data_IF_773842650146
#
_entry.id   IF_773842650146
#
_cell.length_a   1.000
_cell.length_b   1.000
_cell.length_c   1.000
_cell.angle_alpha   90.00
_cell.angle_beta   90.00
_cell.angle_gamma   90.00
#
_symmetry.space_group_name_H-M   'P 1'
#
loop_
_entity.id
_entity.type
_entity.pdbx_description
1 polymer ?
#
# COMPACT_ATOMS: atom_id res chain seq x y z
N UNK A 1 21.98 -5.62 1.46
CA UNK A 1 23.23 -6.46 2.50
C UNK A 1 23.82 -4.86 3.61
N UNK A 2 24.53 -4.18 3.08
CA UNK A 2 24.61 -3.36 3.50
C UNK A 2 25.01 -1.88 3.00
N UNK A 3 25.09 -0.78 3.73
CA UNK A 3 25.31 0.33 3.65
C UNK A 3 26.08 1.32 4.24
N UNK A 4 25.60 2.76 4.22
CA UNK A 4 27.03 3.81 4.06
C UNK A 4 27.35 3.84 3.28
N UNK A 5 28.77 5.29 2.86
CA UNK A 5 29.72 5.43 1.85
C UNK A 5 30.16 4.24 1.81
N UNK A 6 30.31 3.75 0.42
CA UNK A 6 31.13 2.39 -0.02
C UNK A 6 30.38 0.92 0.24
N UNK A 7 29.36 1.19 1.21
CA UNK A 7 28.99 0.02 1.36
C UNK A 7 29.23 -1.60 2.01
N UNK A 8 30.08 -1.11 2.81
CA UNK A 8 30.97 -1.52 4.28
C UNK A 8 29.94 -1.85 5.25
N UNK A 9 29.17 -1.66 5.41
CA UNK A 9 28.62 -1.70 6.99
C UNK A 9 27.22 -2.53 7.09
N UNK A 10 27.32 -3.90 7.61
CA UNK A 10 26.10 -4.29 6.90
C UNK A 10 25.03 -4.28 8.05
N UNK A 11 23.80 -4.32 7.44
CA UNK A 11 22.60 -4.29 7.79
C UNK A 11 22.49 -4.77 8.90
N UNK A 12 21.06 -4.25 10.10
CA UNK A 12 21.67 -5.19 11.25
C UNK A 12 20.55 -6.54 11.08
N UNK A 13 21.16 -7.20 12.18
CA UNK A 13 20.35 -9.09 12.01
C UNK A 13 18.76 -8.77 11.99
N UNK A 14 18.47 -8.11 12.45
CA UNK A 14 16.62 -7.68 12.49
C UNK A 14 15.96 -7.54 11.25
N UNK A 15 16.55 -6.87 10.01
CA UNK A 15 16.40 -6.75 9.10
C UNK A 15 16.14 -7.32 8.25
N UNK A 16 14.71 -8.11 7.37
CA UNK A 16 14.77 -8.94 6.57
C UNK A 16 15.55 -9.25 5.45
N UNK A 17 16.08 -10.40 5.27
CA UNK A 17 17.08 -10.30 4.31
C UNK A 17 18.26 -9.54 3.53
N UNK A 18 18.59 -9.20 5.09
CA UNK A 18 19.93 -7.89 5.17
C UNK A 18 19.32 -6.58 4.23
N UNK A 19 18.22 -6.29 3.83
CA UNK A 19 17.59 -5.11 3.21
C UNK A 19 17.04 -3.88 4.12
N UNK A 20 18.29 -3.37 3.86
CA UNK A 20 18.36 -1.52 4.29
C UNK A 20 18.73 -0.30 3.76
N UNK A 21 18.24 0.52 3.98
CA UNK A 21 18.36 2.08 3.44
C UNK A 21 19.86 2.08 3.18
N UNK A 22 20.08 2.45 2.26
CA UNK A 22 21.56 2.64 1.89
C UNK A 22 22.48 4.14 2.24
N UNK A 23 21.65 5.33 2.66
CA UNK A 23 22.11 6.12 3.46
C UNK A 23 22.54 5.96 4.74
N UNK A 24 21.57 5.41 5.19
CA UNK A 24 21.93 5.48 7.12
C UNK A 24 21.49 3.81 7.72
N UNK A 25 21.04 3.09 6.94
CA UNK A 25 21.36 1.63 7.36
C UNK A 25 20.21 1.00 8.09
N UNK A 26 18.84 1.70 7.80
CA UNK A 26 17.64 0.89 8.61
C UNK A 26 16.86 0.41 7.72
N UNK A 27 16.26 -1.27 7.94
CA UNK A 27 15.64 -1.66 7.46
C UNK A 27 14.46 -1.12 6.56
N UNK A 28 14.27 -1.39 5.60
CA UNK A 28 13.54 -1.36 4.19
C UNK A 28 12.30 -1.86 4.35
N UNK A 29 12.21 -3.01 4.48
CA UNK A 29 10.55 -3.75 5.79
C UNK A 29 10.85 -4.47 6.27
N UNK A 30 10.03 -5.06 7.66
CA UNK A 30 10.07 -6.14 8.32
C UNK A 30 11.15 -6.25 8.88
N UNK A 31 11.29 -5.85 10.18
CA UNK A 31 11.42 -6.56 11.74
C UNK A 31 10.42 -6.98 12.12
N UNK A 32 10.09 -8.30 13.11
CA UNK A 32 8.99 -8.21 14.11
C UNK A 32 9.09 -6.97 15.28
N UNK A 33 8.53 -6.71 15.23
CA UNK A 33 8.34 -5.53 16.95
C UNK A 33 6.99 -6.23 17.62
N UNK A 34 7.34 -6.33 18.72
CA UNK A 34 6.08 -7.26 19.40
C UNK A 34 5.77 -6.21 19.79
N UNK A 35 5.79 -4.67 19.58
CA UNK A 35 4.78 -3.59 19.76
C UNK A 35 3.48 -3.62 18.59
N UNK A 36 3.64 -4.37 17.61
CA UNK A 36 3.08 -4.57 16.27
C UNK A 36 2.42 -5.97 16.72
N UNK A 37 2.80 -6.87 17.42
CA UNK A 37 1.66 -8.59 16.88
C UNK A 37 1.26 -8.20 18.32
N UNK A 38 -0.60 -8.96 18.42
CA UNK A 38 -1.19 -8.99 19.44
C UNK A 38 -0.12 -9.78 20.87
N UNK A 39 -0.66 -9.46 21.90
CA UNK A 39 0.04 -9.90 22.95
C UNK A 39 1.69 -9.90 22.99
N UNK A 40 2.26 -9.54 21.65
CA UNK A 40 3.87 -9.13 21.80
C UNK A 40 4.39 -10.73 21.07
N UNK A 41 3.24 -12.09 20.85
CA UNK A 41 3.22 -13.05 20.52
C UNK A 41 3.98 -12.70 18.49
N UNK A 42 5.21 -13.02 18.68
CA UNK A 42 5.90 -13.02 17.45
C UNK A 42 6.70 -14.06 17.63
N UNK A 43 7.17 -14.92 16.37
CA UNK A 43 7.67 -16.71 16.22
C UNK A 43 9.50 -15.67 15.97
N UNK A 44 9.74 -15.91 16.69
CA UNK A 44 12.01 -15.21 16.32
C UNK A 44 12.52 -15.51 15.15
N UNK A 45 12.29 -16.84 14.98
CA UNK A 45 12.89 -17.28 13.65
C UNK A 45 12.12 -16.90 12.15
N UNK A 46 10.58 -16.69 11.54
CA UNK A 46 9.49 -16.36 10.91
C UNK A 46 9.73 -15.18 11.09
N UNK A 47 9.44 -14.22 12.10
CA UNK A 47 8.78 -12.68 12.28
C UNK A 47 7.50 -12.44 12.20
N UNK A 48 6.98 -13.88 11.86
CA UNK A 48 5.59 -13.93 12.00
C UNK A 48 4.61 -13.66 13.52
N UNK A 49 3.65 -12.56 13.10
CA UNK A 49 2.83 -12.46 13.96
C UNK A 49 1.40 -13.82 14.38
N UNK A 50 1.82 -14.87 15.65
CA UNK A 50 0.87 -15.71 15.00
C UNK A 50 -0.13 -15.53 16.16
N UNK A 51 -0.33 -14.51 16.60
CA UNK A 51 -2.01 -13.98 17.25
C UNK A 51 -2.28 -12.93 16.56
N UNK A 52 -1.82 -12.61 15.52
CA UNK A 52 -2.38 -11.15 14.86
C UNK A 52 -1.73 -10.21 14.93
N UNK A 53 -2.75 -9.40 14.81
CA UNK A 53 -1.84 -7.63 14.63
C UNK A 53 -2.41 -6.22 15.36
N UNK A 54 -2.06 -5.92 15.81
CA UNK A 54 -2.58 -4.91 17.08
C UNK A 54 -2.66 -3.99 16.11
N UNK A 55 -4.07 -3.08 16.26
CA UNK A 55 -5.09 -1.97 15.32
C UNK A 55 -4.18 -1.49 14.12
N UNK A 56 -5.10 -1.29 13.22
CA UNK A 56 -4.48 -0.86 12.26
C UNK A 56 -3.04 -1.40 10.65
N UNK A 57 -2.73 -2.74 11.86
CA UNK A 57 -2.26 -3.19 10.72
C UNK A 57 -2.50 -4.27 10.19
N UNK A 58 -1.55 -4.93 9.41
CA UNK A 58 -1.54 -6.20 8.35
C UNK A 58 -0.63 -6.73 7.94
N UNK A 59 -1.04 -8.21 7.17
CA UNK A 59 0.25 -8.95 6.77
C UNK A 59 0.66 -9.73 7.77
N UNK A 60 1.57 -10.78 7.14
CA UNK A 60 2.30 -11.70 8.35
C UNK A 60 2.62 -11.10 8.89
N UNK A 61 3.89 -10.06 9.07
CA UNK A 61 4.41 -9.65 9.94
C UNK A 61 3.89 -8.49 10.56
N UNK A 62 2.87 -7.87 10.42
CA UNK A 62 2.22 -6.62 11.03
C UNK A 62 2.63 -5.67 10.43
N UNK A 63 3.34 -5.73 9.52
CA UNK A 63 4.43 -4.30 9.04
C UNK A 63 3.74 -3.12 8.29
N UNK A 64 2.59 -3.53 6.81
CA UNK A 64 1.68 -3.05 6.62
C UNK A 64 0.65 -1.98 7.37
N UNK A 65 0.16 -0.99 6.62
CA UNK A 65 -0.88 -0.28 7.26
C UNK A 65 -1.91 -0.24 6.85
N UNK A 66 -3.03 -0.70 7.43
CA UNK A 66 -4.07 -1.47 6.74
C UNK A 66 -5.24 -0.72 6.97
N UNK A 67 -5.60 0.18 6.19
CA UNK A 67 -6.41 1.26 5.25
C UNK A 67 -7.67 1.01 5.53
N UNK A 68 -8.18 -0.83 5.86
CA UNK A 68 -9.60 -1.04 6.12
C UNK A 68 -10.04 -0.71 7.24
N UNK A 69 -9.10 -0.66 8.25
CA UNK A 69 -9.82 -0.61 9.68
C UNK A 69 -10.53 0.15 10.17
N UNK A 70 -10.81 0.92 9.28
CA UNK A 70 -11.86 2.33 9.58
C UNK A 70 -12.83 2.28 8.66
N UNK A 71 -13.06 1.21 7.81
CA UNK A 71 -13.69 1.10 6.66
C UNK A 71 -14.92 0.81 7.01
N UNK A 72 -16.15 0.86 5.86
CA UNK A 72 -17.38 0.69 6.01
C UNK A 72 -17.83 -0.55 5.35
N UNK A 73 -17.83 -1.85 6.15
CA UNK A 73 -18.36 -2.71 5.58
C UNK A 73 -20.21 -3.92 5.60
N UNK A 74 -20.41 -4.07 4.17
CA UNK A 74 -21.53 -4.40 3.93
C UNK A 74 -21.42 -6.02 3.61
N UNK A 75 -22.18 -7.05 4.23
CA UNK A 75 -22.07 -8.68 3.79
C UNK A 75 -23.23 -8.84 3.78
N UNK A 76 -23.40 -9.56 2.38
CA UNK A 76 -24.51 -10.27 2.05
C UNK A 76 -24.35 -11.89 1.65
N UNK A 77 -24.97 -12.49 2.13
CA UNK A 77 -26.23 -11.85 3.18
C UNK A 77 -25.53 -12.11 4.36
N UNK A 78 -26.70 -11.53 5.50
CA UNK A 78 -26.03 -10.89 6.29
C UNK A 78 -25.58 -11.92 7.29
N UNK A 79 -24.35 -12.07 8.02
CA UNK A 79 -24.29 -12.68 9.21
C UNK A 79 -24.78 -12.58 10.70
N UNK A 80 -24.25 -13.45 11.52
CA UNK A 80 -24.86 -12.90 12.71
C UNK A 80 -24.00 -12.28 13.41
N UNK A 81 -22.62 -11.73 13.20
CA UNK A 81 -21.62 -11.46 14.02
C UNK A 81 -21.72 -9.76 13.11
N UNK A 82 -20.97 -9.31 13.71
CA UNK A 82 -20.69 -7.67 13.73
C UNK A 82 -20.00 -7.63 11.94
N UNK A 83 -20.58 -6.44 11.00
CA UNK A 83 -19.63 -6.56 9.27
C UNK A 83 -18.54 -5.89 10.22
N UNK A 84 -17.97 -5.25 11.07
CA UNK A 84 -17.27 -4.57 11.21
C UNK A 84 -15.91 -5.65 11.65
N UNK A 85 -15.74 -6.65 12.25
CA UNK A 85 -14.97 -8.06 12.48
C UNK A 85 -14.07 -8.29 11.16
N UNK A 86 -14.54 -8.06 9.94
CA UNK A 86 -13.61 -8.57 8.66
C UNK A 86 -12.72 -7.46 8.13
N UNK A 87 -12.32 -6.76 9.14
CA UNK A 87 -11.05 -5.88 9.11
C UNK A 87 -10.94 -4.98 10.81
N UNK A 88 -11.01 -5.55 11.33
CA UNK A 88 -10.72 -5.24 12.95
C UNK A 88 -9.22 -5.49 13.48
N UNK A 89 -8.71 -6.23 12.31
CA UNK A 89 -6.79 -6.45 12.68
C UNK A 89 -7.02 -7.89 13.40
N UNK A 90 -7.97 -8.33 14.34
CA UNK A 90 -8.02 -9.75 14.47
C UNK A 90 -8.56 -10.74 13.73
N UNK A 91 -7.28 -11.20 13.31
CA UNK A 91 -7.62 -12.82 12.47
C UNK A 91 -8.32 -13.57 12.91
N UNK A 92 -8.59 -13.92 14.64
CA UNK A 92 -9.24 -14.77 14.88
C UNK A 92 -10.81 -14.36 15.35
N UNK A 93 -10.97 -13.12 15.41
CA UNK A 93 -12.70 -12.43 14.93
C UNK A 93 -12.91 -12.81 13.59
N UNK A 94 -13.93 -13.66 13.16
CA UNK A 94 -14.73 -13.83 11.91
C UNK A 94 -15.92 -13.75 11.82
N UNK A 95 -16.45 -13.46 10.16
CA UNK A 95 -17.93 -13.32 10.05
C UNK A 95 -18.50 -14.31 9.63
N UNK A 96 -19.32 -14.75 10.04
CA UNK A 96 -19.97 -16.58 9.41
C UNK A 96 -20.80 -15.63 8.73
N UNK A 97 -20.84 -16.55 7.43
CA UNK A 97 -22.24 -15.90 6.90
C UNK A 97 -22.44 -17.78 5.55
N UNK A 98 -23.70 -17.52 5.29
CA UNK A 98 -24.08 -18.50 4.17
C UNK A 98 -25.31 -18.34 3.17
N UNK A 99 -24.37 -19.34 2.13
CA UNK A 99 -25.55 -19.09 0.74
C UNK A 99 -24.45 -19.47 -0.54
N UNK A 100 -25.22 -19.49 -1.63
CA UNK A 100 -24.28 -19.94 -3.03
C UNK A 100 -24.00 -18.42 -3.28
N UNK A 101 -24.17 -17.65 -3.21
CA UNK A 101 -23.64 -16.57 -3.23
C UNK A 101 -23.40 -14.91 -2.40
N UNK A 102 -22.18 -15.35 -2.01
CA UNK A 102 -21.73 -14.22 -1.05
C UNK A 102 -20.69 -13.27 -1.26
N UNK A 103 -21.04 -11.93 -0.72
CA UNK A 103 -20.71 -10.91 -1.08
C UNK A 103 -20.22 -9.81 0.26
N UNK A 104 -18.70 -9.51 -0.01
CA UNK A 104 -18.55 -8.44 1.44
C UNK A 104 -17.91 -7.47 0.10
N UNK A 105 -18.54 -6.24 0.57
CA UNK A 105 -17.71 -4.66 0.39
C UNK A 105 -17.27 -3.89 1.01
N UNK A 106 -15.92 -3.86 0.62
CA UNK A 106 -15.39 -2.72 2.08
C UNK A 106 -15.48 -1.26 1.17
N UNK A 107 -15.94 -0.41 1.67
CA UNK A 107 -15.51 1.21 1.36
C UNK A 107 -14.66 1.61 2.50
N UNK A 108 -13.92 1.89 1.68
CA UNK A 108 -12.38 2.64 2.15
C UNK A 108 -11.87 4.18 2.53
N UNK A 109 -13.94 4.57 2.24
CA UNK A 109 -13.79 5.75 2.39
C UNK A 109 -13.52 7.39 2.01
N UNK A 110 -12.14 6.57 1.07
CA UNK A 110 -11.34 7.54 0.31
C UNK A 110 -10.85 6.93 -1.12
N UNK A 111 -10.59 7.17 -2.01
CA UNK A 111 -10.08 6.39 -3.18
C UNK A 111 -8.24 6.89 -2.71
N UNK A 112 -8.02 5.63 -2.40
CA UNK A 112 -6.53 4.66 -2.35
C UNK A 112 -5.71 4.21 -2.98
N UNK A 113 -3.98 4.46 -3.13
CA UNK A 113 -3.38 3.72 -3.91
C UNK A 113 -3.15 2.91 -3.01
N UNK A 114 -3.69 1.27 -3.29
CA UNK A 114 -3.02 -0.25 -2.90
C UNK A 114 -2.26 -0.96 -3.61
N UNK A 115 -1.64 -1.33 -3.17
CA UNK A 115 -0.58 -2.62 -3.41
C UNK A 115 -0.82 -4.04 -3.01
N UNK A 116 -1.06 -4.29 -1.75
CA UNK A 116 -1.80 -5.29 -1.85
C UNK A 116 -2.69 -5.28 -0.82
N UNK A 117 -4.00 -6.78 -0.92
CA UNK A 117 -4.62 -7.07 -0.52
C UNK A 117 -4.67 -8.70 0.10
N UNK A 118 -4.69 -8.46 1.25
CA UNK A 118 -5.11 -9.88 1.85
C UNK A 118 -6.51 -10.28 2.33
N UNK A 119 -6.65 -11.54 2.18
CA UNK A 119 -7.81 -12.14 2.14
C UNK A 119 -8.34 -13.75 3.60
N UNK A 120 -8.10 -13.48 5.15
CA UNK A 120 -8.30 -14.64 5.58
C UNK A 120 -9.44 -15.05 5.62
N UNK A 121 -9.51 -16.59 5.41
CA UNK A 121 -10.59 -17.61 5.31
C UNK A 121 -10.29 -18.45 6.56
N UNK A 122 -11.32 -18.87 7.52
CA UNK A 122 -10.90 -20.21 8.19
C UNK A 122 -10.76 -21.46 7.47
N UNK A 123 -10.40 -22.01 7.78
CA UNK A 123 -9.78 -23.10 6.67
C UNK A 123 -10.63 -24.42 6.22
N UNK A 124 -12.09 -24.12 6.67
CA UNK A 124 -13.60 -25.06 6.44
C UNK A 124 -14.50 -24.67 5.56
N UNK A 125 -13.80 -23.48 4.95
CA UNK A 125 -14.99 -22.97 3.91
C UNK A 125 -14.14 -22.58 2.61
N UNK A 126 -13.19 -22.73 1.77
CA UNK A 126 -12.44 -22.80 0.82
C UNK A 126 -12.72 -24.03 -0.20
N UNK A 127 -13.12 -24.97 0.29
CA UNK A 127 -12.99 -25.92 -1.06
C UNK A 127 -14.99 -25.66 -1.57
N UNK A 128 -14.44 -25.36 -2.90
CA UNK A 128 -15.14 -25.92 -3.78
C UNK A 128 -16.21 -24.80 -4.76
N UNK A 129 -15.53 -23.20 -4.48
CA UNK A 129 -16.82 -22.01 -4.67
C UNK A 129 -14.95 -21.35 -5.38
N UNK A 130 -16.16 -20.25 -6.78
CA UNK A 130 -15.53 -19.74 -6.82
C UNK A 130 -15.24 -18.22 -6.53
N UNK A 131 -14.30 -17.69 -6.53
CA UNK A 131 -13.45 -16.35 -5.48
C UNK A 131 -13.45 -15.88 -6.57
N UNK A 132 -13.74 -14.28 -6.44
CA UNK A 132 -13.53 -13.41 -7.49
C UNK A 132 -13.37 -11.87 -6.54
N UNK A 133 -12.41 -11.03 -6.70
CA UNK A 133 -12.36 -9.44 -6.03
C UNK A 133 -12.40 -8.60 -7.09
N UNK A 134 -12.95 -7.44 -7.19
CA UNK A 134 -13.55 -6.31 -8.03
C UNK A 134 -13.21 -5.07 -6.89
N UNK A 135 -12.67 -4.13 -7.62
CA UNK A 135 -11.82 -2.97 -7.31
C UNK A 135 -12.78 -1.87 -7.90
N UNK A 136 -13.39 -0.46 -7.43
CA UNK A 136 -14.13 0.06 -8.38
C UNK A 136 -14.31 1.39 -7.36
N UNK A 137 -14.53 2.80 -7.89
CA UNK A 137 -14.34 4.19 -7.32
C UNK A 137 -15.49 4.29 -7.36
N UNK A 138 -16.78 3.75 -7.23
CA UNK A 138 -17.79 3.54 -6.98
C UNK A 138 -18.81 2.51 -6.45
N UNK A 139 -19.38 2.80 -5.92
CA UNK A 139 -20.61 1.69 -4.95
C UNK A 139 -20.96 0.30 -5.76
N UNK A 140 -21.15 0.82 -7.11
CA UNK A 140 -21.77 -0.04 -8.21
C UNK A 140 -20.60 -1.10 -8.52
N UNK A 141 -21.40 -2.31 -8.31
CA UNK A 141 -20.28 -3.00 -9.19
C UNK A 141 -19.39 -3.34 -10.93
N UNK A 142 -19.33 -2.12 -10.68
CA UNK A 142 -18.82 -1.30 -12.56
C UNK A 142 -17.35 -1.73 -12.55
N UNK A 143 -16.77 -2.69 -12.55
CA UNK A 143 -15.29 -3.42 -13.36
C UNK A 143 -14.52 -3.01 -12.76
N UNK A 144 -13.52 -3.10 -11.99
CA UNK A 144 -12.29 -3.94 -12.58
C UNK A 144 -11.96 -5.06 -11.51
N UNK A 145 -11.57 -6.15 -12.61
CA UNK A 145 -11.81 -7.63 -11.75
C UNK A 145 -10.12 -7.71 -11.92
N UNK A 146 -9.59 -7.66 -10.56
CA UNK A 146 -8.43 -7.90 -9.91
C UNK A 146 -7.90 -9.42 -9.63
N UNK A 147 -9.06 -10.02 -9.62
CA UNK A 147 -8.74 -11.70 -9.15
C UNK A 147 -9.71 -12.64 -9.56
N UNK A 148 -9.54 -13.46 -9.74
CA UNK A 148 -10.87 -14.67 -10.57
C UNK A 148 -10.20 -16.07 -10.13
N UNK A 149 -10.34 -17.19 -9.57
CA UNK A 149 -10.08 -18.35 -9.81
C UNK A 149 -10.69 -19.10 -8.20
N UNK A 150 -10.53 -20.53 -8.40
CA UNK A 150 -11.53 -21.28 -7.67
C UNK A 150 -10.62 -21.68 -6.32
N UNK A 151 -9.42 -21.35 -6.15
CA UNK A 151 -8.27 -21.47 -5.06
C UNK A 151 -8.45 -19.33 -4.83
N UNK A 152 -7.87 -18.85 -3.18
CA UNK A 152 -7.56 -17.34 -2.99
C UNK A 152 -6.54 -17.53 -2.53
N UNK A 153 -5.66 -16.71 -3.01
CA UNK A 153 -4.09 -16.56 -2.55
C UNK A 153 -4.02 -16.14 -1.19
N UNK A 154 -3.26 -16.10 -0.50
CA UNK A 154 -2.48 -15.32 0.75
C UNK A 154 -2.92 -14.10 0.52
N UNK A 155 -1.96 -13.53 -0.61
CA UNK A 155 -1.92 -12.00 -0.95
C UNK A 155 -1.86 -12.02 -2.58
N UNK A 156 -2.86 -10.81 -2.86
CA UNK A 156 -3.28 -10.65 -3.94
C UNK A 156 -1.94 -8.80 -3.81
N UNK A 157 -0.82 -8.79 -5.05
CA UNK A 157 -0.26 -7.95 -5.25
C UNK A 157 -0.38 -7.32 -6.30
N UNK A 158 -1.01 -6.01 -6.55
CA UNK A 158 -1.52 -5.10 -7.35
C UNK A 158 -1.46 -4.09 -7.03
N UNK A 159 -0.93 -2.53 -7.98
CA UNK A 159 -0.57 -1.61 -7.62
C UNK A 159 -1.97 -0.63 -8.40
N UNK A 160 -3.17 -0.34 -7.69
CA UNK A 160 -4.13 0.42 -8.28
C UNK A 160 -4.96 1.24 -7.23
N UNK A 161 -5.47 2.28 -7.75
CA UNK A 161 -6.36 3.14 -7.42
C UNK A 161 -7.95 2.97 -7.02
N UNK A 162 -8.16 2.83 -5.78
CA UNK A 162 -9.75 2.59 -5.91
C UNK A 162 -10.59 2.96 -4.78
N UNK A 163 -11.36 2.64 -4.23
CA UNK A 163 -12.51 3.14 -3.27
C UNK A 163 -13.15 1.86 -2.78
N UNK A 164 -13.60 1.15 -3.93
CA UNK A 164 -14.35 0.15 -2.91
C UNK A 164 -13.92 -0.95 -3.69
N UNK A 165 -13.47 -2.28 -2.71
CA UNK A 165 -13.33 -3.85 -3.28
C UNK A 165 -14.64 -4.34 -2.05
N UNK A 166 -14.69 -5.32 -3.47
CA UNK A 166 -15.77 -6.63 -3.48
C UNK A 166 -15.12 -7.82 -3.50
N UNK A 167 -15.31 -8.80 -2.49
CA UNK A 167 -14.93 -10.06 -2.59
C UNK A 167 -16.19 -10.70 -2.63
N UNK A 168 -16.21 -11.67 -3.66
CA UNK A 168 -17.90 -12.38 -4.20
C UNK A 168 -17.08 -14.03 -4.34
N UNK A 169 -17.98 -15.20 -3.52
CA UNK A 169 -17.55 -15.59 -3.50
C UNK A 169 -19.06 -16.78 -4.10
N UNK A 170 -18.91 -18.09 -5.26
CA UNK A 170 -19.96 -17.82 -5.32
C UNK A 170 -19.77 -19.85 -5.55
N UNK A 171 -21.01 -20.85 -5.03
CA UNK A 171 -20.73 -21.85 -4.72
C UNK A 171 -21.66 -22.70 -5.57
N UNK A 172 -21.86 -24.49 -5.77
CA UNK A 172 -22.63 -24.90 -6.36
C UNK A 172 -23.96 -24.97 -5.78
N UNK A 173 -24.00 -24.87 -4.26
CA UNK A 173 -24.84 -25.24 -3.19
C UNK A 173 -25.21 -24.08 -2.28
N UNK A 174 -26.43 -24.14 -1.63
CA UNK A 174 -26.64 -22.92 -0.60
C UNK A 174 -26.63 -22.87 0.70
N UNK A 175 -26.12 -24.64 1.06
CA UNK A 175 -25.68 -24.64 2.47
C UNK A 175 -24.26 -24.64 2.80
N UNK A 176 -23.30 -23.86 2.09
CA UNK A 176 -22.01 -23.62 2.09
C UNK A 176 -22.40 -22.45 3.38
N UNK A 177 -21.57 -22.42 4.35
CA UNK A 177 -20.92 -21.28 5.22
C UNK A 177 -19.50 -20.72 5.01
N UNK A 178 -19.05 -19.55 4.96
CA UNK A 178 -17.95 -19.30 5.00
C UNK A 178 -17.23 -18.48 6.09
N UNK A 179 -16.57 -18.58 6.62
CA UNK A 179 -15.94 -18.05 7.80
C UNK A 179 -14.76 -16.99 7.38
N UNK A 180 -15.20 -15.25 7.05
CA UNK A 180 -14.42 -14.69 6.89
C UNK A 180 -13.81 -13.93 7.97
N UNK A 181 -12.26 -13.96 8.26
CA UNK A 181 -12.06 -13.39 9.71
C UNK A 181 -10.96 -11.67 9.26
N UNK A 182 -10.38 -11.58 8.29
CA UNK A 182 -9.69 -10.34 8.19
C UNK A 182 -9.36 -10.46 6.35
N UNK A 183 -10.01 -8.95 6.33
CA UNK A 183 -9.71 -8.05 4.92
C UNK A 183 -8.33 -7.38 5.13
N UNK A 184 -7.41 -7.27 4.84
CA UNK A 184 -6.30 -6.60 5.21
C UNK A 184 -6.21 -5.64 3.08
N UNK A 185 -5.95 -4.31 3.79
CA UNK A 185 -5.88 -3.83 2.30
C UNK A 185 -4.69 -3.04 2.87
N UNK A 186 -3.44 -2.98 2.12
CA UNK A 186 -2.36 -2.14 1.86
C UNK A 186 -2.40 -1.40 1.35
N UNK A 187 -2.06 0.07 2.00
CA UNK A 187 -1.98 0.66 0.77
C UNK A 187 -1.99 2.20 1.69
N UNK A 188 -1.91 3.67 1.04
CA UNK A 188 -1.98 5.07 1.72
C UNK A 188 -2.93 5.75 1.09
N UNK A 189 -3.49 6.61 1.48
CA UNK A 189 -4.56 7.45 1.01
C UNK A 189 -3.37 8.32 -0.02
N UNK A 190 -3.83 9.20 -1.02
CA UNK A 190 -3.02 9.05 -2.64
C UNK A 190 -2.02 10.51 -1.99
N UNK A 191 -2.20 11.60 -0.99
CA UNK A 191 -1.81 12.74 -0.63
C UNK A 191 -0.54 11.85 -0.16
N UNK A 192 -0.33 10.65 1.03
CA UNK A 192 0.55 10.21 1.80
C UNK A 192 1.43 8.88 1.36
N UNK A 193 2.17 8.85 2.11
CA UNK A 193 3.36 7.57 2.14
C UNK A 193 4.12 7.38 3.20
N UNK A 194 4.90 6.50 3.29
CA UNK A 194 5.94 6.15 3.67
C UNK A 194 5.46 5.27 5.22
N UNK A 195 6.08 5.27 6.22
CA UNK A 195 5.22 4.79 7.84
C UNK A 195 4.76 5.13 8.24
N UNK A 196 3.22 4.42 8.09
CA UNK A 196 1.95 4.79 8.67
C UNK A 196 1.40 5.79 7.73
N UNK A 197 1.69 5.64 6.67
CA UNK A 197 1.08 7.32 5.78
C UNK A 197 1.45 8.12 6.10
N UNK A 198 2.21 8.55 7.00
CA UNK A 198 2.58 9.90 7.67
C UNK A 198 3.32 10.62 6.72
N UNK A 199 3.91 10.48 5.70
CA UNK A 199 4.68 11.79 5.22
C UNK A 199 3.77 12.19 4.22
N UNK A 200 3.68 13.35 3.88
CA UNK A 200 3.10 13.67 2.93
C UNK A 200 3.94 13.94 1.59
N UNK A 201 3.10 13.09 0.10
CA UNK A 201 3.41 13.46 -1.09
C UNK A 201 4.30 14.40 -1.53
N UNK A 202 5.50 14.78 -2.10
CA UNK A 202 5.49 16.09 -3.17
C UNK A 202 4.83 16.87 -3.48
N UNK A 203 4.64 18.53 -3.43
CA UNK A 203 3.63 19.04 -3.46
C UNK A 203 3.34 19.11 -5.07
N UNK A 204 4.38 19.23 -5.94
CA UNK A 204 4.60 19.48 -6.93
C UNK A 204 4.57 18.02 -8.35
N UNK A 205 4.27 17.11 -7.37
CA UNK A 205 3.40 15.37 -8.17
C UNK A 205 2.64 15.93 -9.13
N UNK A 206 2.41 15.32 -10.34
CA UNK A 206 1.14 14.96 -11.00
C UNK A 206 0.37 13.96 -10.46
N UNK A 207 -0.22 14.30 -9.56
CA UNK A 207 -0.99 13.38 -8.53
C UNK A 207 -0.35 12.35 -7.67
N UNK A 208 -0.74 11.18 -7.68
CA UNK A 208 -0.03 10.53 -6.47
C UNK A 208 1.43 10.09 -6.64
N UNK A 209 2.07 10.16 -5.06
CA UNK A 209 3.63 9.25 -4.96
C UNK A 209 3.66 7.76 -4.42
N UNK A 210 4.55 7.60 -5.14
CA UNK A 210 4.77 6.25 -4.37
C UNK A 210 4.78 5.77 -3.02
N UNK A 211 4.20 4.78 -2.49
CA UNK A 211 3.72 4.77 -1.08
C UNK A 211 5.36 4.46 -0.38
N UNK A 212 6.34 3.59 -0.77
CA UNK A 212 7.52 3.45 0.12
C UNK A 212 8.45 5.25 -0.32
N UNK A 213 8.87 5.16 -1.09
CA UNK A 213 9.86 6.33 -1.48
C UNK A 213 9.27 7.55 -1.89
N UNK A 214 8.42 7.74 -2.11
CA UNK A 214 7.62 9.23 -2.09
C UNK A 214 7.90 9.74 -3.61
N UNK A 215 8.21 9.09 -4.32
CA UNK A 215 8.58 9.37 -5.94
C UNK A 215 6.91 9.74 -6.28
N UNK A 216 7.09 10.76 -7.25
CA UNK A 216 5.77 11.13 -8.11
C UNK A 216 5.86 9.91 -9.08
N UNK A 217 4.82 9.52 -8.51
CA UNK A 217 4.00 7.70 -10.33
C UNK A 217 4.05 8.36 -11.57
N UNK A 218 3.26 9.69 -11.85
CA UNK A 218 2.94 10.40 -12.88
C UNK A 218 3.74 12.00 -13.47
N UNK A 219 5.03 12.13 -12.45
CA UNK A 219 5.99 12.52 -13.21
C UNK A 219 5.91 14.07 -12.01
N UNK A 220 6.29 15.12 -12.39
CA UNK A 220 6.11 16.74 -11.96
C UNK A 220 5.27 18.02 -13.16
N UNK A 221 4.71 18.49 -12.09
CA UNK A 221 4.25 19.73 -12.16
C UNK A 221 4.95 20.83 -13.57
N UNK A 222 4.29 21.59 -14.30
CA UNK A 222 5.28 22.48 -14.95
C UNK A 222 6.63 23.00 -13.95
N UNK A 223 7.93 23.48 -14.47
CA UNK A 223 8.75 23.99 -13.76
C UNK A 223 9.53 23.07 -12.42
N UNK A 224 8.74 21.65 -12.49
CA UNK A 224 9.52 21.07 -11.41
C UNK A 224 10.24 19.45 -12.23
N UNK A 225 11.52 19.11 -11.51
CA UNK A 225 11.96 18.07 -11.38
C UNK A 225 12.77 17.25 -10.81
N UNK A 226 13.54 15.77 -11.16
CA UNK A 226 13.53 15.13 -10.05
C UNK A 226 12.35 14.01 -9.93
N UNK A 227 12.71 12.73 -9.28
CA UNK A 227 11.67 11.99 -8.85
C UNK A 227 10.73 11.94 -8.02
N UNK A 228 11.08 12.98 -6.49
CA UNK A 228 10.17 13.32 -6.03
C UNK A 228 9.86 14.61 -6.26
N UNK A 229 9.98 15.54 -7.46
CA UNK A 229 9.82 16.78 -7.64
C UNK A 229 10.16 17.76 -7.17
N UNK A 230 11.49 17.74 -6.31
CA UNK A 230 11.95 19.13 -6.01
C UNK A 230 12.85 19.89 -6.26
N UNK A 231 13.36 20.12 -7.45
CA UNK A 231 14.15 20.78 -8.19
C UNK A 231 13.31 21.40 -8.97
N UNK A 232 13.19 22.43 -8.61
CA UNK A 232 12.95 23.85 -9.71
C UNK A 232 13.90 24.30 -10.77
N UNK A 233 13.20 24.21 -11.87
CA UNK A 233 13.70 24.51 -13.25
C UNK A 233 12.98 25.74 -14.04
N UNK A 234 13.45 26.87 -14.45
CA UNK A 234 13.04 27.96 -15.27
C UNK A 234 13.16 27.10 -16.52
N UNK A 235 12.55 27.51 -17.12
CA UNK A 235 13.20 27.46 -18.97
C UNK A 235 12.83 28.82 -19.18
N UNK A 236 14.19 29.01 -19.77
CA UNK A 236 14.49 30.08 -20.77
C UNK A 236 13.84 30.06 -22.37
N UNK A 237 13.72 30.46 -22.46
CA UNK A 237 13.54 30.64 -24.32
C UNK A 237 14.66 31.23 -24.99
N UNK A 238 15.89 30.23 -25.06
CA UNK A 238 16.69 31.20 -25.88
C UNK A 238 16.41 31.07 -27.49
N UNK A 239 16.64 32.19 -28.08
CA UNK A 239 15.95 32.14 -29.60
C UNK A 239 16.00 30.94 -30.21
N UNK A 240 15.05 30.34 -30.82
CA UNK A 240 15.18 29.04 -31.36
C UNK A 240 15.46 27.63 -30.60
N UNK A 241 15.69 27.53 -29.44
CA UNK A 241 15.84 26.42 -28.48
C UNK A 241 15.14 26.43 -27.09
N UNK A 242 14.08 25.35 -26.56
CA UNK A 242 14.17 25.20 -25.62
C UNK A 242 15.38 24.34 -24.47
N UNK A 243 15.44 25.55 -23.55
CA UNK A 243 16.41 24.66 -22.68
C UNK A 243 16.14 25.04 -21.14
N UNK A 244 16.06 23.77 -20.22
CA UNK A 244 15.23 23.87 -18.82
C UNK A 244 16.44 23.57 -17.80
N UNK A 245 17.44 24.55 -17.49
CA UNK A 245 18.17 24.46 -16.21
C UNK A 245 18.15 24.66 -14.88
N UNK A 246 19.21 24.11 -13.86
CA UNK A 246 18.24 24.41 -12.49
C UNK A 246 18.73 25.89 -12.31
N UNK A 247 17.82 26.51 -11.53
CA UNK A 247 17.88 28.20 -10.76
C UNK A 247 19.70 28.02 -10.65
N UNK A 248 20.08 27.03 -10.02
CA UNK A 248 21.86 27.28 -9.35
C UNK A 248 22.62 27.50 -10.29
N UNK A 249 22.51 27.09 -11.92
CA UNK A 249 23.04 26.88 -13.18
C UNK A 249 23.32 28.21 -13.96
N UNK A 250 21.88 28.62 -13.51
CA UNK A 250 21.24 30.38 -14.78
C UNK A 250 21.75 31.16 -13.84
N UNK A 251 21.92 31.29 -12.22
CA UNK A 251 22.88 32.52 -11.68
C UNK A 251 24.12 32.09 -12.44
N UNK A 252 24.91 30.94 -12.15
CA UNK A 252 26.13 31.17 -12.12
C UNK A 252 26.72 31.18 -13.63
N UNK A 253 25.82 30.90 -14.96
CA UNK A 253 25.84 31.42 -16.55
C UNK A 253 25.86 32.69 -16.41
N UNK A 254 24.87 33.65 -15.44
CA UNK A 254 24.23 35.29 -15.86
C UNK A 254 25.81 35.68 -15.25
N UNK A 255 26.34 35.46 -13.90
CA UNK A 255 27.43 35.76 -13.59
C UNK A 255 28.80 35.89 -13.95
N UNK A 256 29.09 35.10 -14.67
CA UNK A 256 29.92 34.74 -15.84
C UNK A 256 29.50 35.71 -17.12
N UNK A 257 28.61 35.43 -17.76
CA UNK A 257 28.92 36.20 -18.82
C UNK A 257 28.29 38.16 -18.37
N UNK A 258 28.06 38.42 -17.35
CA UNK A 258 28.17 39.85 -16.83
C UNK A 258 29.65 39.80 -16.51
N UNK A 259 30.68 39.17 -15.55
CA UNK A 259 31.83 39.31 -15.74
C UNK A 259 32.85 38.89 -16.99
N UNK A 260 32.32 38.70 -17.86
CA UNK A 260 32.72 38.48 -19.02
C UNK A 260 32.66 39.94 -20.03
N UNK A 261 31.63 40.44 -19.54
CA UNK A 261 31.45 41.91 -20.60
C UNK A 261 32.07 43.25 -19.91
N UNK A 262 32.50 43.15 -18.37
CA UNK A 262 33.50 43.90 -17.49
C UNK A 262 34.80 44.10 -18.12
N UNK A 263 35.41 43.30 -18.60
CA UNK A 263 36.54 42.83 -19.38
C UNK A 263 36.71 43.14 -20.94
#
# INVERSE_FOLDING_TARGET
NFWGSNCEISCAESCIEQHCYPGNGSCIFGGCSDTNCLKSNCDNDTAVCTDGCKDDRTGPYCAKYNIASNSLITILPNGNESPSLVSDGNIKSCVITQGSKIMVQVDIQEMSIVTAIYLTLNVSSVIGGNHTIYVSNSSSLSENRIYHNETLPTEINDTTIFRYLTYEARFQQTNISIEICEIGIVGCPPALYGPLCKKMCPKNCRGPCDLVTGNCLFGCSNGWRGDSCSIDVECITIVDSMTCQPLLVQVYVSFISFMLQIF
#
